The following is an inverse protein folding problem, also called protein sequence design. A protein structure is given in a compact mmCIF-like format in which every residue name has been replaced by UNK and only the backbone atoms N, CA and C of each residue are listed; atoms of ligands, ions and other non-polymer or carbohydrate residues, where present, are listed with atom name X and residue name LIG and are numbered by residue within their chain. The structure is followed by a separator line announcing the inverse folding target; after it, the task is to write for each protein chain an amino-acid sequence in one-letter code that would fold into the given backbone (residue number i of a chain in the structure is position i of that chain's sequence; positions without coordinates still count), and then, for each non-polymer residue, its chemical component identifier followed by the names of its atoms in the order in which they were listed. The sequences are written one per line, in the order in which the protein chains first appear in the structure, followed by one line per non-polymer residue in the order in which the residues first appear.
data_IF_222598028150
#
_entry.id   IF_222598028150
#
_cell.length_a   1.000
_cell.length_b   1.000
_cell.length_c   1.000
_cell.angle_alpha   90.00
_cell.angle_beta   90.00
_cell.angle_gamma   90.00
#
_symmetry.space_group_name_H-M   'P 1'
#
loop_
_entity.id
_entity.type
_entity.pdbx_description
1 polymer ?
#
# COMPACT_ATOMS: atom_id res chain seq x y z
N UNK A 1 -24.47 10.70 -14.15
CA UNK A 1 -23.92 11.21 -12.92
C UNK A 1 -23.73 9.95 -12.41
N UNK A 2 -22.43 9.30 -11.28
CA UNK A 2 -22.09 8.52 -11.50
C UNK A 2 -22.78 7.81 -10.44
N UNK A 3 -23.96 6.47 -9.84
CA UNK A 3 -24.50 6.25 -8.83
C UNK A 3 -23.61 5.90 -7.66
N UNK A 4 -22.45 5.40 -7.93
CA UNK A 4 -21.71 5.50 -6.27
C UNK A 4 -21.89 6.88 -5.58
N UNK A 5 -21.62 7.88 -6.66
CA UNK A 5 -21.39 9.47 -5.76
C UNK A 5 -22.82 9.56 -5.30
N UNK A 6 -23.68 9.53 -6.11
CA UNK A 6 -25.12 9.72 -5.54
C UNK A 6 -25.63 9.27 -4.68
N UNK A 7 -24.99 8.22 -4.31
CA UNK A 7 -25.67 7.07 -3.02
C UNK A 7 -24.90 7.67 -1.75
N UNK A 8 -23.37 8.31 -1.50
CA UNK A 8 -22.76 8.52 -1.10
C UNK A 8 -23.51 10.52 -0.52
N UNK A 9 -23.95 11.10 -1.39
CA UNK A 9 -24.23 12.43 -0.93
C UNK A 9 -24.58 12.63 0.26
N UNK A 10 -25.66 12.15 0.47
CA UNK A 10 -26.11 12.61 1.70
C UNK A 10 -25.54 12.27 3.43
N UNK A 11 -24.08 11.22 2.96
CA UNK A 11 -23.46 11.13 4.26
C UNK A 11 -22.37 12.12 4.48
N UNK A 12 -21.63 12.25 2.97
CA UNK A 12 -21.23 13.58 2.99
C UNK A 12 -21.65 14.90 3.47
N UNK A 13 -22.79 15.50 3.13
CA UNK A 13 -23.65 16.44 3.06
C UNK A 13 -24.02 16.96 4.85
N UNK A 14 -23.94 15.15 5.37
CA UNK A 14 -24.82 15.83 6.59
C UNK A 14 -23.83 15.10 7.97
N UNK A 15 -22.49 14.54 7.59
CA UNK A 15 -21.65 14.41 8.41
C UNK A 15 -21.20 16.10 9.13
N UNK A 16 -21.31 15.44 10.73
CA UNK A 16 -21.35 16.35 11.56
C UNK A 16 -19.21 16.90 11.92
N UNK A 17 -19.04 16.00 11.69
CA UNK A 17 -17.95 15.67 12.53
C UNK A 17 -16.10 15.45 11.81
N UNK A 18 -16.35 15.24 10.66
CA UNK A 18 -15.71 14.57 9.20
C UNK A 18 -16.14 15.36 8.20
N UNK A 19 -15.26 16.55 7.60
CA UNK A 19 -15.88 17.35 6.65
C UNK A 19 -14.23 17.24 5.58
N UNK A 20 -14.13 17.46 4.40
CA UNK A 20 -13.06 17.81 3.88
C UNK A 20 -12.91 19.19 3.44
N UNK A 21 -11.75 19.41 4.40
CA UNK A 21 -11.16 21.23 4.02
C UNK A 21 -10.60 21.57 2.68
N UNK A 22 -11.64 22.52 2.38
CA UNK A 22 -11.26 22.56 0.72
C UNK A 22 -10.01 23.69 0.94
N UNK A 23 -9.99 24.48 1.61
CA UNK A 23 -8.93 25.63 1.38
C UNK A 23 -7.21 24.90 1.69
N UNK A 24 -7.55 23.98 2.15
CA UNK A 24 -6.06 23.34 2.19
C UNK A 24 -6.08 22.11 1.21
N UNK A 25 -6.51 22.05 0.56
CA UNK A 25 -6.98 21.25 -0.97
C UNK A 25 -6.35 22.14 -2.03
N UNK A 26 -6.47 23.38 -1.90
CA UNK A 26 -5.96 24.91 -2.81
C UNK A 26 -4.79 24.79 -2.56
N UNK A 27 -4.52 25.12 -1.51
CA UNK A 27 -3.37 25.39 -0.48
C UNK A 27 -2.23 24.10 -1.40
N UNK A 28 -2.63 22.67 -1.43
CA UNK A 28 -1.65 22.20 -1.61
C UNK A 28 -1.47 21.84 -3.14
N UNK A 29 -2.63 22.20 -3.45
CA UNK A 29 -2.81 22.08 -5.36
C UNK A 29 -1.78 23.13 -5.87
N UNK A 30 -2.02 24.26 -4.92
CA UNK A 30 -0.79 25.47 -5.73
C UNK A 30 0.46 25.10 -5.19
N UNK A 31 0.82 24.67 -4.57
CA UNK A 31 2.38 24.31 -4.00
C UNK A 31 2.58 22.19 -4.18
N UNK A 32 1.83 22.09 -5.15
CA UNK A 32 1.85 21.01 -5.74
C UNK A 32 3.15 20.59 -7.39
N UNK A 33 4.39 20.22 -6.79
CA UNK A 33 4.72 20.00 -7.76
C UNK A 33 5.37 18.41 -7.68
N UNK A 34 4.38 17.98 -9.35
CA UNK A 34 4.66 16.26 -9.46
C UNK A 34 6.00 15.78 -9.43
N UNK A 35 7.01 16.72 -9.98
CA UNK A 35 8.51 16.51 -10.01
C UNK A 35 9.54 15.91 -9.06
N UNK A 36 8.84 16.20 -7.33
CA UNK A 36 9.19 16.04 -6.53
C UNK A 36 8.60 14.28 -5.80
N UNK A 37 7.73 14.14 -6.14
CA UNK A 37 6.92 12.64 -5.82
C UNK A 37 7.86 11.42 -6.26
N UNK A 38 8.14 11.27 -5.11
CA UNK A 38 8.31 9.68 -5.11
C UNK A 38 7.41 8.86 -5.14
N UNK A 39 7.54 7.93 -6.29
CA UNK A 39 6.19 6.63 -5.89
C UNK A 39 6.42 5.60 -4.61
N UNK A 40 5.37 5.43 -3.59
CA UNK A 40 5.88 4.22 -2.63
C UNK A 40 6.65 3.10 -2.77
N UNK A 41 6.49 2.64 -4.48
CA UNK A 41 7.69 1.56 -4.73
C UNK A 41 9.09 1.52 -4.79
N UNK A 42 9.01 2.97 -4.87
CA UNK A 42 10.51 3.52 -5.24
C UNK A 42 11.38 3.57 -4.37
N UNK A 43 10.47 3.68 -2.57
CA UNK A 43 11.40 3.76 -1.28
C UNK A 43 10.72 2.45 -0.84
N UNK A 44 10.25 2.16 -1.40
CA UNK A 44 10.28 0.12 -1.22
C UNK A 44 11.70 -0.51 -0.86
N UNK A 45 11.61 -1.43 0.37
CA UNK A 45 13.07 -2.29 0.36
C UNK A 45 12.69 -3.45 -0.78
N UNK A 46 11.46 -3.72 -1.80
CA UNK A 46 11.59 -4.82 -2.79
C UNK A 46 11.74 -4.12 -4.46
N UNK A 47 13.04 -4.87 -4.39
CA UNK A 47 13.37 -4.01 -5.88
C UNK A 47 12.47 -4.49 -7.03
N UNK A 48 11.31 -3.80 -6.86
CA UNK A 48 10.58 -4.15 -8.41
C UNK A 48 10.85 -4.33 -9.12
N UNK A 49 11.88 -3.59 -9.71
CA UNK A 49 12.42 -3.39 -11.15
C UNK A 49 13.07 -4.51 -11.74
N UNK A 50 12.98 -5.68 -11.22
CA UNK A 50 14.02 -7.02 -11.60
C UNK A 50 12.58 -7.79 -11.88
N UNK A 51 11.25 -6.87 -11.82
CA UNK A 51 10.40 -8.18 -12.09
C UNK A 51 9.50 -7.66 -12.91
N UNK A 52 9.15 -8.37 -14.30
CA UNK A 52 8.37 -8.33 -15.17
C UNK A 52 6.90 -7.91 -14.82
N UNK A 53 6.11 -7.72 -15.90
CA UNK A 53 5.05 -6.92 -15.43
C UNK A 53 3.77 -7.46 -14.81
N UNK A 54 3.67 -9.13 -15.35
CA UNK A 54 2.95 -9.92 -15.10
C UNK A 54 3.15 -10.42 -13.53
N UNK A 55 4.72 -10.70 -13.12
CA UNK A 55 5.14 -10.91 -12.00
C UNK A 55 4.98 -9.51 -10.57
N UNK A 56 4.86 -8.42 -11.47
CA UNK A 56 4.75 -7.22 -10.63
C UNK A 56 3.06 -7.20 -10.26
N UNK A 57 2.32 -7.15 -10.94
CA UNK A 57 1.00 -7.91 -10.96
C UNK A 57 0.09 -8.55 -10.15
N UNK A 58 0.53 -9.77 -10.10
CA UNK A 58 1.01 -11.29 -9.09
C UNK A 58 1.30 -10.71 -7.63
N UNK A 59 2.04 -9.95 -7.50
CA UNK A 59 2.63 -9.47 -6.29
C UNK A 59 1.74 -8.53 -5.47
N UNK A 60 1.20 -7.50 -6.61
CA UNK A 60 0.36 -6.51 -5.91
C UNK A 60 -0.84 -7.52 -5.28
N UNK A 61 -1.44 -8.37 -6.26
CA UNK A 61 -2.99 -9.28 -5.44
C UNK A 61 -2.15 -9.84 -4.51
N UNK A 62 -1.37 -10.39 -4.14
CA UNK A 62 -1.05 -11.63 -3.03
C UNK A 62 -0.87 -10.34 -2.16
N UNK A 63 -0.25 -9.33 -2.00
CA UNK A 63 -0.16 -8.06 -1.22
C UNK A 63 -1.17 -7.52 -0.33
N UNK A 64 -1.81 -7.01 -1.49
CA UNK A 64 -3.41 -6.53 -0.93
C UNK A 64 -4.22 -7.78 -0.69
N UNK A 65 -4.14 -9.25 -0.60
CA UNK A 65 -5.00 -9.93 -0.05
C UNK A 65 -4.81 -10.28 1.36
N UNK A 66 -3.41 -9.90 1.85
CA UNK A 66 -2.86 -10.00 3.09
C UNK A 66 -2.60 -8.31 4.03
N UNK A 67 -3.34 -7.09 2.77
CA UNK A 67 -2.94 -6.26 3.55
C UNK A 67 -3.50 -5.76 4.61
N UNK A 68 -4.14 -6.27 5.27
CA UNK A 68 -5.11 -6.40 6.44
C UNK A 68 -4.27 -7.18 7.56
N UNK A 69 -3.70 -8.02 7.53
CA UNK A 69 -2.97 -9.17 8.35
C UNK A 69 -1.80 -8.94 9.04
N UNK A 70 -1.26 -7.10 8.80
CA UNK A 70 -0.17 -7.25 9.81
C UNK A 70 -0.86 -5.85 10.83
N UNK A 71 -2.17 -5.86 10.75
CA UNK A 71 -3.20 -4.66 11.54
C UNK A 71 -2.96 -5.07 12.71
N UNK A 72 -2.59 -5.11 14.32
CA UNK A 72 -2.49 -5.58 15.59
C UNK A 72 -2.06 -4.41 16.65
N UNK A 73 -2.69 -4.85 18.09
CA UNK A 73 -1.33 -4.85 19.17
C UNK A 73 -1.08 -5.54 20.10
N UNK A 74 0.67 -5.90 19.90
CA UNK A 74 1.50 -5.06 19.08
C UNK A 74 0.98 -5.17 17.33
N UNK A 75 1.74 -4.25 16.85
CA UNK A 75 2.01 -4.47 15.25
C UNK A 75 2.41 -5.68 15.00
N UNK A 76 2.49 -6.61 13.85
CA UNK A 76 2.92 -7.59 13.40
C UNK A 76 4.60 -6.78 13.06
N UNK A 77 5.84 -7.78 13.47
CA UNK A 77 6.93 -7.05 12.71
C UNK A 77 7.74 -7.97 12.50
N UNK A 78 8.47 -7.92 11.67
CA UNK A 78 9.92 -9.17 11.65
C UNK A 78 10.99 -8.65 11.34
N UNK A 79 12.16 -9.76 11.91
CA UNK A 79 13.22 -9.00 11.75
C UNK A 79 13.89 -9.34 10.12
N UNK A 80 14.31 -8.41 9.63
CA UNK A 80 15.27 -8.84 8.29
C UNK A 80 16.45 -7.98 7.82
N UNK A 81 17.42 -8.31 7.24
CA UNK A 81 18.63 -8.12 6.53
C UNK A 81 19.60 -7.13 7.92
N UNK A 82 19.82 -7.63 9.10
CA UNK A 82 20.01 -7.02 10.05
C UNK A 82 19.67 -6.04 10.52
N UNK A 83 18.45 -5.15 9.85
CA UNK A 83 17.75 -4.50 10.58
C UNK A 83 16.75 -4.55 11.49
N UNK A 84 16.72 -3.67 13.03
CA UNK A 84 15.48 -4.07 13.78
C UNK A 84 14.24 -3.60 13.48
N UNK A 85 13.03 -4.32 13.64
CA UNK A 85 12.23 -3.84 13.44
C UNK A 85 11.11 -2.94 12.47
N UNK A 86 11.48 -3.46 11.17
CA UNK A 86 10.13 -3.25 10.40
C UNK A 86 8.73 -3.40 10.95
N UNK A 87 7.75 -2.28 10.96
CA UNK A 87 6.22 -2.89 11.54
C UNK A 87 5.34 -2.37 10.72
N UNK A 88 3.97 -3.11 10.69
CA UNK A 88 3.04 -2.95 9.81
C UNK A 88 3.23 -3.50 8.43
N UNK A 89 3.44 -2.41 7.32
CA UNK A 89 3.41 -2.14 5.88
C UNK A 89 4.76 -3.17 6.04
N UNK A 90 5.72 -2.25 6.19
CA UNK A 90 7.00 -2.57 5.77
C UNK A 90 7.58 -4.42 6.01
N UNK A 91 6.92 -4.74 7.46
CA UNK A 91 7.49 -6.27 7.90
C UNK A 91 6.51 -6.84 6.89
N UNK A 92 5.79 -6.59 5.91
CA UNK A 92 5.29 -7.35 4.96
C UNK A 92 5.53 -7.25 3.75
N UNK A 93 6.40 -6.25 3.48
CA UNK A 93 7.02 -6.03 2.12
C UNK A 93 8.42 -6.67 2.97
N UNK A 94 8.96 -6.99 4.06
CA UNK A 94 9.88 -8.10 4.27
C UNK A 94 10.15 -9.14 4.15
N UNK A 95 8.84 -9.42 4.12
CA UNK A 95 8.27 -10.99 4.22
C UNK A 95 8.22 -11.70 3.27
N UNK A 96 7.79 -10.84 2.04
CA UNK A 96 7.41 -11.17 0.97
C UNK A 96 8.26 -11.22 0.17
N UNK A 97 9.31 -10.23 0.06
CA UNK A 97 10.97 -10.48 -0.61
C UNK A 97 11.46 -11.28 0.06
N UNK A 98 11.49 -12.07 1.29
CA UNK A 98 12.10 -12.95 2.15
C UNK A 98 11.72 -14.39 0.94
N UNK A 99 10.20 -14.20 0.90
CA UNK A 99 9.64 -15.78 0.42
C UNK A 99 9.91 -16.03 -0.76
N UNK A 100 10.12 -14.74 -1.75
CA UNK A 100 10.68 -14.51 -3.22
C UNK A 100 12.28 -14.99 -2.83
N UNK A 101 13.29 -14.66 -2.38
CA UNK A 101 14.23 -14.77 -2.24
C UNK A 101 14.76 -16.65 -1.53
N UNK A 102 13.92 -16.96 -1.26
CA UNK A 102 13.58 -18.62 -0.52
C UNK A 102 13.06 -19.21 -2.00
N UNK A 103 12.98 -18.61 -2.85
CA UNK A 103 12.12 -19.00 -4.09
C UNK A 103 10.84 -20.14 -4.11
N UNK A 104 10.20 -19.70 -3.07
CA UNK A 104 8.72 -19.78 -2.70
C UNK A 104 7.83 -19.13 -4.12
N UNK A 105 7.00 -20.37 -4.47
CA UNK A 105 6.10 -20.11 -5.31
C UNK A 105 5.09 -18.93 -5.02
N UNK A 106 5.14 -18.30 -4.19
CA UNK A 106 3.99 -17.44 -3.95
C UNK A 106 3.09 -15.89 -5.32
N UNK A 107 4.01 -16.10 -6.10
CA UNK A 107 3.24 -15.04 -7.21
C UNK A 107 2.71 -16.49 -8.39
N UNK A 108 2.85 -17.75 -8.01
CA UNK A 108 2.02 -18.62 -8.78
C UNK A 108 0.44 -18.77 -7.95
N UNK A 109 -0.13 -18.34 -8.51
CA UNK A 109 -2.24 -18.94 -8.28
C UNK A 109 -2.16 -19.76 -7.77
N UNK A 110 -1.80 -21.12 -8.63
CA UNK A 110 -2.34 -22.03 -7.96
C UNK A 110 -1.33 -23.18 -6.96
N UNK A 111 -0.86 -22.31 -6.35
CA UNK A 111 -0.09 -21.88 -4.60
C UNK A 111 -0.48 -21.73 -3.79
N UNK A 112 -1.65 -21.25 -3.96
CA UNK A 112 -2.07 -19.93 -3.45
C UNK A 112 -3.31 -20.22 -2.90
#
# INVERSE_FOLDING_TARGET
MNPVTESIDYVVEKSKHVRINRDKIREFTNSFNPNILKHWLDESLFNFSELNDKKKLNFLFVFNSISFSYWGDPKWSVEYKEKKHERGTWSMFAALERALQEGKPILNPDYI
#
